data_IF_414503038576
#
_entry.id   IF_414503038576
#
_cell.length_a   1.000
_cell.length_b   1.000
_cell.length_c   1.000
_cell.angle_alpha   90.00
_cell.angle_beta   90.00
_cell.angle_gamma   90.00
#
_symmetry.space_group_name_H-M   'P 1'
#
loop_
_entity.id
_entity.type
_entity.pdbx_description
1 polymer ?
#
# COMPACT_ATOMS: atom_id res chain seq x y z
N UNK A 1 -8.38 -24.05 4.68
CA UNK A 1 -8.84 -25.40 5.23
C UNK A 1 -9.74 -24.87 6.93
N UNK A 2 -10.62 -24.50 6.90
CA UNK A 2 -11.54 -24.34 7.58
C UNK A 2 -12.08 -25.87 8.28
N UNK A 3 -11.48 -25.33 9.80
CA UNK A 3 -11.87 -26.46 10.98
C UNK A 3 -13.23 -26.26 11.89
N UNK A 4 -14.06 -27.24 11.86
CA UNK A 4 -15.32 -26.65 12.74
C UNK A 4 -15.63 -27.80 13.73
N UNK A 5 -15.46 -27.77 14.45
CA UNK A 5 -15.55 -28.88 15.64
C UNK A 5 -16.53 -28.52 17.31
N UNK A 6 -16.97 -29.22 17.93
CA UNK A 6 -17.80 -29.12 19.52
C UNK A 6 -17.23 -29.91 20.15
N UNK A 7 -16.36 -30.64 19.39
CA UNK A 7 -15.89 -31.63 21.17
C UNK A 7 -14.49 -31.99 20.64
N UNK A 8 -13.25 -32.37 21.43
CA UNK A 8 -12.12 -32.40 21.54
C UNK A 8 -11.65 -33.88 20.93
N UNK A 9 -10.30 -33.51 20.23
CA UNK A 9 -9.83 -34.92 19.29
C UNK A 9 -9.69 -36.13 20.17
N UNK A 10 -9.90 -37.41 19.61
CA UNK A 10 -9.43 -38.51 20.31
C UNK A 10 -8.13 -38.81 20.16
N UNK A 11 -7.41 -38.14 18.88
CA UNK A 11 -6.32 -38.32 18.50
C UNK A 11 -5.40 -37.29 18.53
N UNK A 12 -5.31 -36.66 19.73
CA UNK A 12 -4.53 -35.46 19.94
C UNK A 12 -2.74 -35.49 19.75
N UNK A 13 -2.39 -36.34 19.79
CA UNK A 13 -0.89 -37.01 19.58
C UNK A 13 -0.73 -36.72 18.15
N UNK A 14 -1.42 -36.74 17.44
CA UNK A 14 -1.62 -37.03 15.94
C UNK A 14 -1.29 -34.97 15.16
N UNK A 15 -2.18 -34.46 16.00
CA UNK A 15 -2.27 -33.11 15.85
C UNK A 15 -1.20 -32.05 15.33
N UNK A 16 -0.02 -33.12 16.09
CA UNK A 16 1.00 -31.79 15.72
C UNK A 16 1.68 -32.09 14.53
N UNK A 17 2.04 -33.41 14.21
CA UNK A 17 2.33 -34.32 12.37
C UNK A 17 0.99 -33.45 11.52
N UNK A 18 -0.08 -33.67 11.86
CA UNK A 18 -1.21 -32.84 10.89
C UNK A 18 -0.61 -31.37 10.71
N UNK A 19 -0.69 -30.39 11.69
CA UNK A 19 -0.02 -29.13 11.16
C UNK A 19 1.19 -28.97 10.87
N UNK A 20 2.18 -29.72 11.24
CA UNK A 20 3.25 -29.35 10.54
C UNK A 20 3.21 -29.86 8.91
N UNK A 21 2.21 -31.17 8.41
CA UNK A 21 2.18 -31.34 6.61
C UNK A 21 1.07 -30.16 5.99
N UNK A 22 0.41 -29.36 7.35
CA UNK A 22 -0.31 -28.40 6.50
C UNK A 22 0.39 -26.96 6.24
N UNK A 23 1.71 -26.65 7.28
CA UNK A 23 2.38 -25.68 7.30
C UNK A 23 3.18 -26.03 5.75
N UNK A 24 4.13 -27.09 5.81
CA UNK A 24 4.67 -27.70 4.62
C UNK A 24 4.09 -27.70 3.47
N UNK A 25 2.25 -27.22 3.28
CA UNK A 25 1.60 -27.64 2.39
C UNK A 25 1.37 -25.91 2.10
N UNK A 26 1.57 -25.02 2.65
CA UNK A 26 1.25 -24.02 2.58
C UNK A 26 0.01 -23.37 2.88
N UNK A 27 -1.01 -24.48 3.61
CA UNK A 27 -2.77 -24.28 4.22
C UNK A 27 -2.63 -23.41 5.15
N UNK A 28 -3.48 -22.39 4.91
CA UNK A 28 -4.04 -21.45 6.02
C UNK A 28 -5.32 -22.19 6.70
N UNK A 29 -4.72 -22.18 8.18
CA UNK A 29 -6.22 -23.10 8.71
C UNK A 29 -6.69 -22.34 9.75
N UNK A 30 -8.25 -21.86 9.28
CA UNK A 30 -9.20 -21.23 10.31
C UNK A 30 -10.17 -22.23 11.26
N UNK A 31 -9.65 -22.07 12.62
CA UNK A 31 -10.16 -22.82 13.27
C UNK A 31 -11.77 -22.14 14.25
N UNK A 32 -12.80 -23.34 14.55
CA UNK A 32 -13.88 -22.56 15.05
C UNK A 32 -14.48 -23.93 15.92
N UNK A 33 -13.94 -23.05 17.33
CA UNK A 33 -14.72 -24.06 18.65
C UNK A 33 -16.26 -23.85 18.69
N UNK A 34 -17.36 -25.22 18.59
CA UNK A 34 -18.48 -25.03 19.22
C UNK A 34 -18.74 -25.45 20.47
N UNK A 35 -19.03 -24.16 21.04
CA UNK A 35 -18.93 -24.77 22.63
C UNK A 35 -20.74 -24.57 23.11
N UNK A 36 -21.49 -25.25 22.59
CA UNK A 36 -23.29 -25.04 22.59
C UNK A 36 -23.20 -26.51 23.44
N UNK A 37 -22.59 -27.61 23.34
CA UNK A 37 -22.35 -28.77 24.24
C UNK A 37 -21.66 -28.66 25.80
N UNK A 38 -20.85 -27.90 25.40
CA UNK A 38 -20.10 -28.01 26.69
C UNK A 38 -20.94 -26.74 27.48
N UNK A 39 -21.70 -25.63 26.97
CA UNK A 39 -22.04 -24.64 27.73
C UNK A 39 -23.22 -25.22 28.68
N UNK A 40 -24.36 -26.30 28.18
CA UNK A 40 -25.15 -26.81 28.45
C UNK A 40 -24.75 -28.25 29.54
N UNK A 41 -23.87 -28.54 29.56
CA UNK A 41 -23.27 -29.60 30.75
C UNK A 41 -22.40 -29.24 31.82
N UNK A 42 -22.68 -27.83 31.54
CA UNK A 42 -21.14 -26.99 32.74
C UNK A 42 -19.90 -27.80 32.42
N UNK A 43 -18.99 -27.99 31.63
CA UNK A 43 -18.15 -28.67 31.48
C UNK A 43 -17.11 -27.81 31.17
N UNK A 44 -15.71 -28.05 31.64
CA UNK A 44 -14.61 -27.21 31.27
C UNK A 44 -14.22 -27.37 30.08
N UNK A 45 -14.33 -25.56 29.33
CA UNK A 45 -14.15 -25.41 28.10
C UNK A 45 -12.97 -24.99 27.67
N UNK A 46 -12.13 -24.92 28.89
CA UNK A 46 -10.55 -24.33 28.74
C UNK A 46 -9.47 -25.24 27.60
N UNK A 47 -9.59 -26.54 28.03
CA UNK A 47 -9.10 -27.42 27.65
C UNK A 47 -9.11 -27.34 25.80
N UNK A 48 -10.39 -27.98 25.69
CA UNK A 48 -11.08 -27.79 24.19
C UNK A 48 -10.75 -26.38 23.60
N UNK A 49 -10.69 -25.40 23.90
CA UNK A 49 -10.73 -24.06 23.65
C UNK A 49 -9.02 -24.22 22.59
N UNK A 50 -8.06 -23.95 23.92
CA UNK A 50 -7.00 -24.04 23.70
C UNK A 50 -6.32 -25.48 22.36
N UNK A 51 -6.92 -26.81 22.70
CA UNK A 51 -6.58 -27.71 21.67
C UNK A 51 -6.75 -26.93 19.98
N UNK A 52 -8.58 -26.70 20.36
CA UNK A 52 -8.54 -25.51 18.40
C UNK A 52 -7.67 -24.27 18.53
N UNK A 53 -7.55 -24.00 19.10
CA UNK A 53 -6.62 -22.78 19.02
C UNK A 53 -5.09 -22.98 18.63
N UNK A 54 -4.56 -24.18 18.75
CA UNK A 54 -2.92 -24.84 18.59
C UNK A 54 -3.54 -25.03 17.06
N UNK A 55 -4.34 -25.30 16.71
CA UNK A 55 -4.87 -25.50 15.09
C UNK A 55 -5.05 -24.38 14.08
N UNK A 56 -5.13 -23.64 14.73
CA UNK A 56 -5.11 -22.14 13.81
C UNK A 56 -3.89 -21.91 13.39
N UNK A 57 -3.77 -21.21 11.97
CA UNK A 57 -2.94 -20.43 11.62
C UNK A 57 -2.47 -19.26 12.82
N UNK A 58 -1.27 -18.60 12.33
CA UNK A 58 -1.00 -17.61 13.00
C UNK A 58 -1.31 -16.29 12.14
N UNK A 59 -1.57 -15.17 12.33
CA UNK A 59 -1.57 -14.63 13.90
C UNK A 59 -3.36 -15.21 14.78
N UNK A 60 -3.19 -16.09 15.58
CA UNK A 60 -4.06 -16.50 15.96
C UNK A 60 -4.92 -15.45 16.40
N UNK A 61 -5.65 -14.44 16.52
CA UNK A 61 -6.51 -13.66 16.81
C UNK A 61 -7.21 -13.50 15.61
N UNK A 62 -7.27 -13.59 14.26
CA UNK A 62 -7.29 -13.92 12.71
C UNK A 62 -7.69 -15.03 12.21
N UNK A 63 -7.80 -15.87 13.08
CA UNK A 63 -7.80 -17.71 12.78
C UNK A 63 -8.40 -18.33 13.62
N UNK A 64 -9.01 -17.87 14.80
CA UNK A 64 -9.62 -19.13 15.85
C UNK A 64 -10.78 -18.07 16.21
N UNK A 65 -11.67 -18.79 16.25
CA UNK A 65 -13.25 -18.20 16.41
C UNK A 65 -13.70 -19.29 17.94
N UNK A 66 -13.85 -18.75 18.28
CA UNK A 66 -14.81 -18.94 19.78
C UNK A 66 -16.53 -18.79 19.47
N UNK A 67 -17.27 -20.14 19.36
CA UNK A 67 -18.66 -20.04 18.97
C UNK A 67 -19.75 -20.28 20.11
N UNK A 68 -20.07 -19.74 21.44
CA UNK A 68 -21.28 -20.01 22.40
C UNK A 68 -22.16 -20.70 21.82
N UNK A 69 -23.16 -20.70 20.33
CA UNK A 69 -24.12 -20.92 19.95
C UNK A 69 -24.09 -21.25 18.42
N UNK A 70 -24.43 -22.12 17.82
CA UNK A 70 -24.58 -22.85 16.56
C UNK A 70 -25.17 -21.57 15.21
N UNK A 71 -26.29 -20.49 15.67
CA UNK A 71 -26.60 -19.60 15.13
C UNK A 71 -25.99 -18.88 14.52
N UNK A 72 -24.74 -18.48 15.27
CA UNK A 72 -23.59 -17.53 15.43
C UNK A 72 -22.99 -18.01 13.94
N UNK A 73 -22.45 -19.71 14.03
CA UNK A 73 -21.79 -19.80 12.88
C UNK A 73 -22.01 -19.71 11.53
N UNK A 74 -23.32 -18.92 11.11
CA UNK A 74 -23.94 -18.45 9.80
C UNK A 74 -23.19 -17.22 9.61
N UNK A 75 -23.22 -15.98 10.84
CA UNK A 75 -22.38 -15.05 10.74
C UNK A 75 -21.06 -14.93 10.52
N UNK A 76 -20.55 -16.24 10.98
CA UNK A 76 -18.68 -16.54 11.02
C UNK A 76 -18.73 -17.10 9.26
N UNK A 77 -19.45 -17.70 8.87
CA UNK A 77 -19.36 -18.40 7.39
C UNK A 77 -19.36 -16.80 6.21
N UNK A 78 -20.66 -16.03 6.54
CA UNK A 78 -20.48 -15.17 5.82
C UNK A 78 -19.39 -13.83 6.04
N UNK A 79 -18.46 -13.68 7.56
CA UNK A 79 -17.43 -13.02 7.52
C UNK A 79 -16.03 -13.98 6.85
N UNK A 80 -16.24 -15.33 6.66
CA UNK A 80 -14.99 -15.94 6.12
C UNK A 80 -15.32 -15.45 4.51
N UNK A 81 -16.71 -15.87 3.74
CA UNK A 81 -16.98 -15.72 2.66
C UNK A 81 -16.19 -14.20 1.92
N UNK A 82 -16.52 -13.31 2.79
CA UNK A 82 -16.07 -11.82 2.55
C UNK A 82 -13.96 -11.88 2.31
N UNK A 83 -13.70 -12.96 2.02
CA UNK A 83 -12.27 -12.63 2.04
C UNK A 83 -11.77 -13.39 1.06
N UNK A 84 -13.03 -13.68 -0.14
CA UNK A 84 -12.61 -13.97 -1.37
C UNK A 84 -12.25 -13.17 -2.36
N UNK A 85 -10.99 -12.32 -2.42
CA UNK A 85 -11.19 -11.42 -3.37
C UNK A 85 -11.69 -11.65 -5.03
N UNK A 86 -12.39 -10.18 -5.27
CA UNK A 86 -12.80 -10.43 -7.00
C UNK A 86 -11.69 -10.06 -7.38
N UNK A 87 -10.62 -10.96 -8.00
CA UNK A 87 -9.23 -10.48 -8.90
C UNK A 87 -10.23 -10.23 -10.30
N UNK A 88 -9.38 -9.10 -11.01
CA UNK A 88 -9.93 -8.15 -12.53
C UNK A 88 -10.18 -9.64 -13.19
N UNK A 89 -11.63 -9.56 -13.79
CA UNK A 89 -12.85 -9.94 -14.23
C UNK A 89 -13.16 -11.74 -13.74
N UNK A 90 -13.32 -11.58 -12.20
CA UNK A 90 -14.25 -12.91 -12.06
C UNK A 90 -15.62 -12.50 -11.57
N UNK A 91 -16.18 -13.00 -12.53
CA UNK A 91 -17.24 -13.06 -12.50
C UNK A 91 -19.01 -13.71 -11.57
N UNK A 92 -18.06 -13.99 -10.36
CA UNK A 92 -19.00 -14.59 -9.37
C UNK A 92 -19.44 -13.51 -8.76
N UNK A 93 -20.26 -13.18 -8.10
CA UNK A 93 -21.44 -12.14 -7.13
C UNK A 93 -20.83 -12.10 -5.97
N UNK A 94 -20.46 -12.95 -5.38
CA UNK A 94 -19.90 -13.68 -4.02
C UNK A 94 -18.76 -13.05 -3.48
N UNK A 95 -17.89 -12.78 -4.36
CA UNK A 95 -16.40 -12.42 -4.66
C UNK A 95 -16.35 -10.74 -3.38
N UNK A 96 -15.66 -10.61 -2.14
CA UNK A 96 -15.69 -9.38 -2.00
C UNK A 96 -14.73 -8.79 -2.95
N UNK A 97 -15.20 -7.18 -2.61
CA UNK A 97 -13.80 -5.86 -2.79
C UNK A 97 -12.75 -5.92 -2.64
N UNK A 98 -11.93 -5.23 -2.83
CA UNK A 98 -11.06 -4.97 -2.08
C UNK A 98 -10.99 -3.37 -1.71
N UNK A 99 -11.06 -3.44 -0.31
CA UNK A 99 -11.39 -1.82 0.83
C UNK A 99 -10.08 -1.25 1.05
N UNK A 100 -9.22 -1.70 1.78
CA UNK A 100 -8.16 -1.05 2.43
C UNK A 100 -6.63 -2.12 2.20
N UNK A 101 -6.64 -3.67 1.93
CA UNK A 101 -6.36 -4.00 1.13
C UNK A 101 -4.56 -3.95 0.42
N UNK A 102 -5.64 -3.22 -0.58
CA UNK A 102 -4.79 -2.24 -1.55
C UNK A 102 -4.58 -1.05 -1.28
N UNK A 103 -4.69 -0.75 -0.18
CA UNK A 103 -4.39 0.61 0.46
C UNK A 103 -3.07 1.51 0.03
N UNK A 104 -2.28 2.06 -0.45
CA UNK A 104 -1.16 2.27 -0.84
C UNK A 104 -0.95 3.85 0.57
N UNK A 105 -1.50 3.23 1.46
CA UNK A 105 -1.57 4.45 2.86
C UNK A 105 -0.34 4.95 3.01
N UNK A 106 -0.29 6.42 2.94
CA UNK A 106 0.79 7.50 2.35
C UNK A 106 0.72 8.28 1.69
N UNK A 107 0.19 7.67 0.51
CA UNK A 107 0.39 8.57 -0.90
C UNK A 107 -0.86 9.67 -0.71
N UNK A 108 -0.23 10.92 -0.54
CA UNK A 108 -1.46 12.22 -0.80
C UNK A 108 -1.67 12.98 -2.46
N UNK A 109 -2.28 12.97 -3.01
CA UNK A 109 -1.95 13.62 -4.11
C UNK A 109 -2.81 15.40 -4.16
N UNK A 110 -2.01 16.31 -4.49
CA UNK A 110 -3.42 17.71 -4.60
C UNK A 110 -3.91 17.54 -6.07
N UNK A 111 -4.81 17.95 -6.34
CA UNK A 111 -5.52 18.37 -7.15
C UNK A 111 -4.66 19.06 -8.41
N UNK A 112 -4.65 17.90 -9.68
CA UNK A 112 -3.76 17.81 -10.61
C UNK A 112 -4.23 18.04 -11.90
N UNK A 113 -4.38 18.11 -13.21
CA UNK A 113 -5.04 17.18 -14.47
C UNK A 113 -5.44 15.36 -14.36
N UNK A 114 -6.17 15.31 -14.86
CA UNK A 114 -6.23 14.20 -14.63
C UNK A 114 -5.54 13.28 -15.30
N UNK A 115 -4.75 12.16 -14.99
CA UNK A 115 -3.65 11.55 -16.00
C UNK A 115 -2.39 12.11 -15.75
N UNK A 116 -2.25 13.48 -15.49
CA UNK A 116 -0.94 13.57 -15.35
C UNK A 116 0.30 13.01 -14.43
N UNK A 117 0.02 12.13 -13.66
CA UNK A 117 0.96 11.39 -12.89
C UNK A 117 1.28 12.41 -11.51
N UNK A 118 0.71 13.11 -11.54
CA UNK A 118 1.32 14.28 -10.42
C UNK A 118 1.81 13.33 -8.63
N UNK A 119 2.71 13.64 -8.36
CA UNK A 119 2.81 12.59 -7.33
C UNK A 119 3.87 11.43 -7.91
N UNK A 120 4.08 11.15 -9.22
CA UNK A 120 4.49 9.89 -9.65
C UNK A 120 6.15 10.13 -9.38
N UNK A 121 6.55 11.09 -8.72
CA UNK A 121 7.81 11.36 -8.62
C UNK A 121 8.07 12.69 -7.71
N UNK A 122 8.52 12.59 -6.27
CA UNK A 122 8.57 13.52 -5.31
C UNK A 122 10.01 13.21 -4.41
N UNK A 123 10.61 14.57 -4.37
CA UNK A 123 12.02 14.47 -3.37
C UNK A 123 11.88 15.77 -3.07
N UNK A 124 12.65 15.76 -1.72
CA UNK A 124 12.91 17.35 -0.87
C UNK A 124 14.56 17.49 -1.09
N UNK A 125 14.94 18.71 -1.61
CA UNK A 125 16.01 19.55 -1.28
C UNK A 125 16.50 20.63 0.09
N UNK A 126 17.18 20.10 0.49
CA UNK A 126 17.73 20.75 1.58
C UNK A 126 18.79 21.81 0.68
N UNK A 127 18.41 23.07 0.27
CA UNK A 127 19.18 23.58 -0.42
C UNK A 127 19.85 24.41 0.28
N UNK A 128 20.36 24.95 1.62
CA UNK A 128 21.52 25.80 2.19
C UNK A 128 21.79 24.86 3.36
N UNK A 129 21.64 24.03 3.16
CA UNK A 129 22.27 22.66 4.26
C UNK A 129 22.14 22.71 5.38
N UNK A 130 21.15 23.61 5.89
CA UNK A 130 20.38 23.89 7.19
C UNK A 130 20.06 22.45 7.82
N UNK A 131 19.36 22.32 8.86
CA UNK A 131 18.56 21.49 9.53
C UNK A 131 17.41 21.11 9.12
N UNK A 132 16.49 21.69 8.00
CA UNK A 132 15.38 21.87 7.34
C UNK A 132 15.48 21.34 5.95
N UNK A 133 13.85 21.39 5.43
CA UNK A 133 14.29 20.97 4.08
C UNK A 133 13.36 22.03 3.59
N UNK A 134 14.17 22.68 2.37
CA UNK A 134 13.50 23.76 1.67
C UNK A 134 12.63 23.80 1.06
N UNK A 135 12.31 23.39 -0.76
CA UNK A 135 11.39 23.05 -1.36
C UNK A 135 10.74 21.43 -1.07
N UNK A 136 9.64 21.19 -1.28
CA UNK A 136 8.96 19.72 -1.83
C UNK A 136 9.43 20.20 -3.54
N UNK A 137 9.71 19.07 -4.40
CA UNK A 137 9.86 19.10 -5.83
C UNK A 137 8.96 17.89 -6.09
N UNK A 138 7.47 18.24 -6.85
CA UNK A 138 6.51 16.81 -7.04
C UNK A 138 6.66 16.88 -8.86
N UNK A 139 6.78 15.81 -9.22
CA UNK A 139 7.00 15.45 -10.53
C UNK A 139 5.58 15.02 -11.11
N UNK A 140 4.67 15.49 -12.18
CA UNK A 140 3.27 15.25 -12.48
C UNK A 140 4.15 14.92 -14.45
N UNK A 141 5.26 13.98 -14.77
CA UNK A 141 5.60 13.61 -15.67
C UNK A 141 4.19 13.55 -17.37
N UNK A 142 2.98 12.91 -17.02
CA UNK A 142 1.96 12.84 -17.93
C UNK A 142 1.47 13.98 -18.08
N UNK A 143 1.80 15.38 -17.67
CA UNK A 143 0.97 16.27 -17.84
C UNK A 143 0.89 16.66 -19.34
N UNK A 144 -0.12 17.02 -19.77
CA UNK A 144 -0.62 17.32 -21.52
C UNK A 144 -0.42 18.99 -21.50
N UNK A 145 -0.53 19.78 -21.95
CA UNK A 145 -0.29 20.93 -22.53
C UNK A 145 -1.22 21.02 -22.67
N UNK A 146 -1.51 22.95 -23.24
CA UNK A 146 -2.75 23.55 -23.96
C UNK A 146 -3.07 23.15 -25.18
N UNK A 147 -1.74 22.66 -25.92
CA UNK A 147 -2.29 21.87 -26.93
C UNK A 147 -2.21 20.23 -27.13
N UNK A 148 -2.45 19.44 -25.84
CA UNK A 148 -2.03 18.12 -25.47
C UNK A 148 -0.99 17.69 -25.66
N UNK A 149 -0.33 18.16 -26.23
CA UNK A 149 1.77 18.02 -26.24
C UNK A 149 1.85 17.03 -24.77
N UNK A 150 2.93 16.73 -24.92
CA UNK A 150 3.45 15.41 -24.17
C UNK A 150 4.16 16.63 -23.13
N UNK A 151 4.08 17.37 -22.71
CA UNK A 151 4.41 18.50 -21.89
C UNK A 151 5.38 18.11 -20.48
N UNK A 152 4.90 17.42 -19.56
CA UNK A 152 5.20 16.81 -18.46
C UNK A 152 5.15 18.38 -17.59
N UNK A 153 5.30 18.07 -16.31
CA UNK A 153 5.53 19.43 -15.25
C UNK A 153 5.96 19.24 -14.45
N UNK A 154 6.36 20.33 -13.59
CA UNK A 154 7.44 20.00 -12.32
C UNK A 154 6.99 21.45 -11.13
N UNK A 155 6.14 21.11 -10.19
CA UNK A 155 5.94 21.86 -9.13
C UNK A 155 7.00 21.74 -7.79
N UNK A 156 7.17 22.64 -7.77
CA UNK A 156 7.92 23.58 -6.17
C UNK A 156 7.04 23.66 -5.18
N UNK A 157 7.40 23.12 -3.97
CA UNK A 157 6.29 23.75 -2.82
C UNK A 157 7.17 24.06 -2.05
N UNK A 158 7.55 25.71 -1.76
CA UNK A 158 8.13 26.15 -0.45
C UNK A 158 6.77 26.45 0.57
N UNK A 159 7.61 26.88 1.41
CA UNK A 159 6.85 26.80 2.83
C UNK A 159 5.68 28.12 2.57
N UNK A 160 6.11 29.17 1.51
CA UNK A 160 4.65 30.09 0.67
C UNK A 160 4.70 30.15 -0.97
N UNK A 161 5.49 29.44 -1.21
CA UNK A 161 5.73 29.78 -3.19
C UNK A 161 5.25 28.31 -3.74
N UNK A 162 4.23 28.68 -4.93
CA UNK A 162 4.31 27.58 -5.59
C UNK A 162 5.13 28.09 -7.01
N UNK A 163 6.15 27.15 -7.88
CA UNK A 163 6.45 27.07 -8.96
C UNK A 163 6.14 26.54 -9.96
N UNK A 164 5.80 26.48 -11.18
CA UNK A 164 5.57 25.20 -11.73
C UNK A 164 6.48 25.43 -12.97
N UNK A 165 7.14 24.48 -13.36
CA UNK A 165 7.71 24.68 -14.84
C UNK A 165 7.77 23.08 -15.49
N UNK A 166 7.71 23.52 -17.02
CA UNK A 166 7.22 22.42 -17.87
C UNK A 166 8.53 22.26 -18.71
N UNK A 167 8.27 20.76 -19.67
CA UNK A 167 8.82 21.04 -20.93
C UNK A 167 8.55 21.82 -21.85
N UNK A 168 8.30 21.46 -22.87
CA UNK A 168 8.02 22.72 -24.62
C UNK A 168 7.05 21.57 -24.85
N UNK A 169 6.92 20.00 -24.74
CA UNK A 169 5.92 19.01 -25.06
C UNK A 169 6.61 18.68 -26.92
N UNK A 170 8.08 19.67 -27.32
CA UNK A 170 8.03 19.14 -28.71
C UNK A 170 9.68 18.54 -28.81
N UNK A 171 10.61 19.18 -28.37
CA UNK A 171 11.76 18.85 -28.21
C UNK A 171 12.38 18.40 -26.37
N UNK A 172 11.68 18.90 -25.44
CA UNK A 172 11.37 17.83 -24.41
C UNK A 172 9.95 17.65 -23.57
N UNK A 173 9.89 16.25 -23.59
CA UNK A 173 8.76 15.87 -23.22
C UNK A 173 8.75 15.00 -21.85
N UNK A 174 7.47 14.76 -21.50
CA UNK A 174 7.62 14.24 -19.79
C UNK A 174 8.21 14.79 -19.14
N UNK A 175 8.07 16.26 -18.93
CA UNK A 175 9.19 16.62 -17.79
C UNK A 175 8.98 16.52 -16.45
N UNK A 176 9.92 16.20 -16.10
CA UNK A 176 9.65 15.78 -14.47
C UNK A 176 9.51 14.49 -14.08
N UNK A 177 10.19 13.37 -15.29
CA UNK A 177 10.66 11.77 -14.88
C UNK A 177 11.08 11.93 -13.86
N UNK A 178 12.18 12.92 -13.88
CA UNK A 178 13.39 12.38 -12.49
C UNK A 178 13.74 13.55 -12.40
N UNK A 179 13.91 13.74 -10.75
CA UNK A 179 14.37 15.08 -10.18
C UNK A 179 15.80 14.79 -9.21
N UNK A 180 16.92 15.56 -9.23
CA UNK A 180 17.77 15.33 -8.59
C UNK A 180 18.31 16.49 -8.09
N UNK A 181 18.93 16.80 -6.88
CA UNK A 181 19.36 17.83 -5.63
C UNK A 181 20.06 17.62 -4.85
N UNK A 182 21.68 17.07 -5.13
CA UNK A 182 22.31 16.88 -3.87
C UNK A 182 23.62 17.73 -3.86
N UNK A 183 24.18 18.14 -5.12
CA UNK A 183 25.07 19.07 -5.67
C UNK A 183 24.89 20.16 -5.85
N UNK A 184 26.18 21.10 -5.69
CA UNK A 184 26.45 22.30 -5.77
C UNK A 184 26.93 22.13 -7.21
N UNK A 185 26.68 22.78 -7.91
CA UNK A 185 27.31 22.36 -9.83
C UNK A 185 27.67 23.64 -10.63
N UNK A 186 27.41 24.71 -9.57
CA UNK A 186 28.07 25.88 -9.98
C UNK A 186 28.77 26.78 -8.96
N UNK A 187 29.43 26.42 -7.72
CA UNK A 187 29.86 26.38 -6.32
C UNK A 187 29.66 27.57 -5.86
N UNK A 188 28.23 28.00 -5.97
CA UNK A 188 27.49 28.95 -5.44
C UNK A 188 27.77 29.30 -4.22
N UNK A 189 28.00 27.63 -3.56
CA UNK A 189 27.12 27.45 -1.98
C UNK A 189 25.83 26.92 -1.72
N UNK A 190 25.02 26.53 -2.60
CA UNK A 190 23.96 26.11 -2.61
C UNK A 190 23.29 25.09 -3.71
N UNK A 191 22.67 24.40 -2.85
CA UNK A 191 22.20 22.55 -4.00
C UNK A 191 21.65 23.42 -5.40
N UNK A 192 21.91 22.90 -6.43
CA UNK A 192 21.65 22.85 -7.64
C UNK A 192 20.25 21.84 -7.24
N UNK A 193 19.39 21.98 -8.24
CA UNK A 193 18.47 20.79 -8.71
C UNK A 193 18.47 20.68 -10.10
N UNK A 194 18.69 19.37 -10.75
CA UNK A 194 18.23 18.60 -11.83
C UNK A 194 16.72 18.07 -12.50
N UNK A 195 16.36 18.37 -13.36
CA UNK A 195 14.73 17.60 -13.19
C UNK A 195 15.31 17.38 -15.25
N UNK A 196 14.54 15.63 -15.31
CA UNK A 196 14.85 15.28 -16.25
C UNK A 196 13.54 15.00 -17.07
N UNK A 197 13.60 15.39 -18.59
CA UNK A 197 12.60 14.87 -19.39
C UNK A 197 13.21 13.90 -20.62
N UNK A 198 12.34 13.32 -21.15
CA UNK A 198 12.30 12.68 -22.73
C UNK A 198 13.09 13.96 -23.66
N UNK A 199 14.41 13.58 -24.04
CA UNK A 199 14.82 15.04 -25.31
C UNK A 199 15.99 15.69 -24.83
N UNK A 200 15.82 15.60 -23.08
CA UNK A 200 16.63 16.79 -22.54
C UNK A 200 16.45 17.05 -20.89
N UNK A 201 17.58 17.75 -20.09
CA UNK A 201 17.02 18.11 -18.40
C UNK A 201 17.06 19.51 -18.82
N UNK A 202 16.51 19.94 -17.51
CA UNK A 202 16.62 21.39 -17.05
C UNK A 202 17.33 21.43 -15.80
N UNK A 203 18.93 22.43 -15.87
CA UNK A 203 19.41 23.01 -14.28
C UNK A 203 18.53 24.02 -13.48
N UNK A 204 18.31 23.86 -12.56
CA UNK A 204 17.80 24.88 -12.03
C UNK A 204 19.14 25.57 -10.86
N UNK A 205 19.67 26.91 -11.02
CA UNK A 205 20.21 27.12 -10.17
C UNK A 205 19.76 28.27 -8.74
N UNK A 206 19.79 27.83 -7.63
CA UNK A 206 19.24 28.60 -6.66
C UNK A 206 20.08 29.69 -6.65
N UNK A 207 19.32 31.27 -6.64
CA UNK A 207 19.43 32.45 -6.32
C UNK A 207 20.09 33.49 -7.71
N UNK A 208 20.14 32.87 -8.81
CA UNK A 208 19.96 33.52 -10.35
C UNK A 208 18.60 33.34 -11.06
N UNK A 209 18.51 34.41 -11.74
CA UNK A 209 17.07 34.51 -12.60
C UNK A 209 17.10 33.04 -13.50
N UNK A 210 15.89 32.94 -13.44
CA UNK A 210 16.51 31.35 -15.02
C UNK A 210 16.86 32.11 -16.46
N UNK A 211 17.44 30.98 -16.56
CA UNK A 211 18.06 30.59 -18.44
C UNK A 211 17.63 29.45 -18.55
N UNK A 212 17.04 29.48 -19.29
CA UNK A 212 16.66 28.13 -20.00
C UNK A 212 17.98 27.78 -21.05
N UNK A 213 19.08 27.10 -21.23
CA UNK A 213 19.16 26.60 -21.86
C UNK A 213 18.62 25.81 -23.58
N UNK A 214 18.25 26.12 -24.20
CA UNK A 214 17.51 25.97 -25.36
C UNK A 214 18.50 24.45 -26.41
#
# INVERSE_FOLDING_TARGET
MVIVTDGESHDNYRIKEAIDNCEDENIQRFAVAILGSYSRGNLSTVKFVEEIKSIASKPTEKHFFNVSDELALVTIVEALGERIFALEATTDQQAASFEMEMSQAGFSAHYSQIGSYFGGVITTVNIDRDSFTDPLIVGAPMYMGTEKEEQGKVYVYGLNKHIASGGDGEKVKFFGQSVHGEMDLNDGGLIDVTVGGLGGAALFWYGYSQHLLG
#
